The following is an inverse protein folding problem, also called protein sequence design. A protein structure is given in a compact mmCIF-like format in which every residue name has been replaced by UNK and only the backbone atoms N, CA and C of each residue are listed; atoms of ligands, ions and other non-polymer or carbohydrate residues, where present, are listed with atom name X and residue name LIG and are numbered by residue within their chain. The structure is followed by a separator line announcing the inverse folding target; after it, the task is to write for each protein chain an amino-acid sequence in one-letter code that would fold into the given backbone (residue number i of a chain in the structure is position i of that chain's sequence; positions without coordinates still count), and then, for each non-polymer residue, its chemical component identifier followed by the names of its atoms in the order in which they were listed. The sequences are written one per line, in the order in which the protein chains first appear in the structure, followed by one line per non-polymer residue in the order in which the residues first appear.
data_IF_326200722238
#
_entry.id   IF_326200722238
#
_cell.length_a   1.000
_cell.length_b   1.000
_cell.length_c   1.000
_cell.angle_alpha   90.00
_cell.angle_beta   90.00
_cell.angle_gamma   90.00
#
_symmetry.space_group_name_H-M   'P 1'
#
loop_
_entity.id
_entity.type
_entity.pdbx_description
1 polymer ?
#
# COMPACT_ATOMS: atom_id res chain seq x y z
N UNK A 1 -10.20 -8.99 3.48
CA UNK A 1 -10.18 -8.01 2.50
C UNK A 1 -11.35 -8.73 1.97
N UNK A 2 -12.59 -9.02 1.51
CA UNK A 2 -13.00 -10.35 1.26
C UNK A 2 -13.89 -10.15 -0.16
N UNK A 3 -13.28 -9.02 -1.06
CA UNK A 3 -13.91 -9.08 -1.87
C UNK A 3 -13.19 -8.16 -3.08
N UNK A 4 -13.04 -9.13 -4.53
CA UNK A 4 -11.87 -8.74 -5.60
C UNK A 4 -12.60 -7.28 -6.00
N UNK A 5 -13.31 -6.53 -6.14
CA UNK A 5 -13.44 -5.50 -6.12
C UNK A 5 -12.66 -4.07 -5.06
N UNK A 6 -13.01 -4.87 -3.51
CA UNK A 6 -12.03 -4.10 -2.72
C UNK A 6 -10.54 -3.91 -2.74
N UNK A 7 -10.13 -5.28 -2.96
CA UNK A 7 -8.76 -5.38 -3.35
C UNK A 7 -8.25 -4.79 -4.66
N UNK A 8 -8.94 -4.46 -5.58
CA UNK A 8 -8.41 -3.66 -6.85
C UNK A 8 -8.63 -1.98 -6.24
N UNK A 9 -9.49 -1.43 -5.26
CA UNK A 9 -9.91 -0.19 -5.10
C UNK A 9 -8.75 -0.12 -4.35
N UNK A 10 -8.14 -1.28 -3.19
CA UNK A 10 -7.46 -0.86 -2.18
C UNK A 10 -5.46 -0.58 -3.03
N UNK A 11 -5.54 -1.38 -4.04
CA UNK A 11 -4.53 -0.95 -4.77
C UNK A 11 -4.46 0.13 -5.45
N UNK A 12 -5.65 0.77 -5.78
CA UNK A 12 -5.66 2.06 -6.91
C UNK A 12 -5.45 2.75 -6.11
N UNK A 13 -6.11 3.06 -4.93
CA UNK A 13 -5.78 4.14 -4.27
C UNK A 13 -4.14 3.68 -3.12
N UNK A 14 -3.80 2.96 -3.22
CA UNK A 14 -2.38 3.10 -2.85
C UNK A 14 -2.07 3.52 -3.80
N UNK A 15 -1.64 3.39 -4.97
CA UNK A 15 -0.53 3.06 -6.28
C UNK A 15 -1.04 5.00 -6.98
N UNK A 16 -2.83 5.78 -6.47
CA UNK A 16 -2.69 6.79 -6.88
C UNK A 16 -1.87 7.82 -5.64
N UNK A 17 -1.12 7.31 -4.27
CA UNK A 17 -0.37 8.49 -3.70
C UNK A 17 1.17 8.92 -4.18
N UNK A 18 1.17 9.87 -3.93
CA UNK A 18 2.44 10.42 -4.69
C UNK A 18 3.48 10.31 -4.05
N UNK A 19 4.89 9.54 -4.72
CA UNK A 19 5.77 8.75 -3.86
C UNK A 19 5.56 7.58 -4.16
N UNK A 20 4.56 6.87 -4.50
CA UNK A 20 4.94 5.62 -4.44
C UNK A 20 4.97 4.75 -5.64
N UNK A 21 6.57 3.83 -5.29
CA UNK A 21 6.99 3.65 -6.53
C UNK A 21 6.34 2.03 -6.51
N UNK A 22 5.92 1.59 -6.18
CA UNK A 22 5.22 -0.12 -6.15
C UNK A 22 4.48 -0.31 -5.19
N UNK A 23 3.29 -1.30 -5.47
CA UNK A 23 2.01 -1.54 -4.39
C UNK A 23 2.63 -2.88 -4.43
N UNK A 24 1.74 -3.63 -3.36
CA UNK A 24 1.57 -4.93 -3.96
C UNK A 24 0.65 -5.43 -2.38
N UNK A 25 -0.35 -6.96 -2.99
CA UNK A 25 -1.12 -7.57 -1.67
C UNK A 25 -0.40 -8.64 -1.51
N UNK A 26 -0.23 -8.76 -0.20
CA UNK A 26 0.87 -9.67 0.78
C UNK A 26 -0.72 -10.55 1.71
N UNK A 27 -0.10 -11.56 2.10
CA UNK A 27 -0.90 -12.88 2.95
C UNK A 27 -1.68 -13.59 2.48
N UNK A 28 -2.11 -14.54 2.99
CA UNK A 28 -2.64 -15.78 2.50
C UNK A 28 -3.94 -15.21 1.47
N UNK A 29 -4.55 -14.10 2.82
CA UNK A 29 -5.96 -13.93 1.91
C UNK A 29 -6.03 -12.79 1.07
N UNK A 30 -4.85 -12.23 1.22
CA UNK A 30 -4.39 -11.07 0.43
C UNK A 30 -5.05 -10.01 0.91
N UNK A 31 -4.92 -9.86 1.70
CA UNK A 31 -5.14 -8.84 2.90
C UNK A 31 -4.52 -7.70 3.24
N UNK A 32 -3.47 -8.08 3.20
CA UNK A 32 -2.29 -6.63 3.40
C UNK A 32 -1.93 -6.02 2.17
N UNK A 33 -1.64 -4.77 2.54
CA UNK A 33 -1.31 -3.62 1.58
C UNK A 33 0.17 -3.35 1.73
N UNK A 34 1.27 -3.74 1.28
CA UNK A 34 2.44 -3.40 1.00
C UNK A 34 2.84 -2.09 0.38
N UNK A 35 3.37 -0.85 0.42
CA UNK A 35 3.48 -0.02 0.06
C UNK A 35 4.94 0.43 -0.12
N UNK A 36 5.72 0.61 -1.01
CA UNK A 36 7.12 1.12 -1.25
C UNK A 36 7.17 2.50 -2.38
N UNK A 37 7.58 3.57 -1.70
CA UNK A 37 7.76 4.58 -2.07
C UNK A 37 9.08 5.91 -1.16
N UNK A 38 9.06 6.60 -2.04
CA UNK A 38 9.83 7.92 -1.51
C UNK A 38 8.94 9.04 -1.18
N UNK A 39 9.22 10.15 -0.07
CA UNK A 39 7.95 10.61 0.57
C UNK A 39 6.64 10.54 0.97
N UNK A 40 6.25 8.84 0.86
CA UNK A 40 5.28 8.67 1.21
C UNK A 40 4.22 8.76 2.27
N UNK A 41 3.28 9.23 2.48
CA UNK A 41 1.90 9.71 3.51
C UNK A 41 1.58 8.68 3.91
N UNK A 42 1.63 8.04 5.29
CA UNK A 42 1.72 6.90 5.53
C UNK A 42 -0.28 6.49 6.49
N UNK A 43 0.07 8.09 6.55
CA UNK A 43 -1.17 8.42 7.48
C UNK A 43 -2.36 8.65 6.87
N UNK A 44 -2.73 9.17 5.69
CA UNK A 44 -3.32 10.04 4.65
C UNK A 44 -3.77 8.56 3.69
N UNK A 45 -2.59 7.91 3.64
CA UNK A 45 -3.03 6.41 2.76
C UNK A 45 -4.01 5.59 3.40
N UNK A 46 -3.40 5.34 4.98
CA UNK A 46 -4.37 4.89 6.07
C UNK A 46 -5.48 5.07 5.52
N UNK A 47 -5.95 6.67 6.19
CA UNK A 47 -6.70 7.27 6.18
C UNK A 47 -8.10 7.35 5.03
N UNK A 48 -7.27 7.23 3.88
CA UNK A 48 -8.09 6.91 2.55
C UNK A 48 -8.44 5.83 2.24
N UNK A 49 -7.33 4.76 2.59
CA UNK A 49 -8.08 3.17 2.72
C UNK A 49 -9.18 3.17 3.31
N UNK A 50 -9.40 3.43 5.03
CA UNK A 50 -10.75 3.15 5.59
C UNK A 50 -11.47 4.02 5.34
N UNK A 51 -11.99 5.51 4.15
CA UNK A 51 -12.90 5.63 3.59
C UNK A 51 -13.67 4.97 2.63
N UNK A 52 -12.95 4.26 2.00
CA UNK A 52 -13.19 3.33 0.99
C UNK A 52 -13.17 1.61 0.50
N UNK A 53 -12.76 1.29 1.74
CA UNK A 53 -12.67 -0.06 1.98
C UNK A 53 -12.86 -0.20 3.57
N UNK A 54 -13.38 1.00 3.85
CA UNK A 54 -14.02 0.83 5.52
C UNK A 54 -12.98 0.38 6.75
N UNK A 55 -12.68 -0.60 6.67
CA UNK A 55 -11.28 -0.40 7.72
C UNK A 55 -10.25 -0.74 7.56
N UNK A 56 -8.79 -0.44 7.84
CA UNK A 56 -7.65 -0.60 7.29
C UNK A 56 -6.88 0.23 8.74
N UNK A 57 -5.47 -1.21 8.64
CA UNK A 57 -5.37 -0.64 10.06
C UNK A 57 -3.58 -0.52 9.41
N UNK A 58 -2.85 0.21 10.23
CA UNK A 58 -1.38 0.33 9.87
C UNK A 58 -0.36 -0.40 10.63
N UNK A 59 -0.32 -1.80 9.89
CA UNK A 59 0.65 -2.38 10.92
C UNK A 59 2.18 -2.07 10.88
N UNK A 60 2.65 -1.52 10.24
CA UNK A 60 4.34 -1.19 10.28
C UNK A 60 4.68 -0.36 9.10
N UNK A 61 5.49 0.55 9.90
CA UNK A 61 6.23 1.81 8.61
C UNK A 61 7.62 1.57 8.72
N UNK A 62 8.24 1.17 7.75
CA UNK A 62 9.74 0.82 7.83
C UNK A 62 10.44 1.67 6.65
N UNK A 63 11.81 2.42 7.32
CA UNK A 63 12.57 2.95 6.29
C UNK A 63 12.65 1.59 5.16
N UNK A 64 12.74 1.56 4.23
CA UNK A 64 13.47 0.71 3.09
C UNK A 64 14.66 1.16 3.28
N UNK A 65 15.92 0.25 3.74
CA UNK A 65 16.93 0.56 2.85
C UNK A 65 17.04 0.23 2.05
N UNK A 66 17.47 1.07 1.13
CA UNK A 66 17.32 1.25 -0.30
C UNK A 66 18.37 0.09 -0.90
N UNK A 67 17.63 -0.91 -1.80
CA UNK A 67 18.16 -1.90 -2.72
C UNK A 67 18.05 -0.55 -4.32
N UNK A 68 19.29 0.73 -4.21
CA UNK A 68 19.27 0.98 -5.48
C UNK A 68 19.00 -0.82 -6.49
N UNK A 69 18.09 -0.16 -7.29
CA UNK A 69 18.10 -1.48 -8.63
C UNK A 69 19.47 -1.03 -9.30
N UNK A 70 20.61 -1.71 -9.29
CA UNK A 70 21.05 -1.77 -10.22
C UNK A 70 20.33 -2.20 -11.41
N UNK A 71 20.65 -1.48 -12.22
CA UNK A 71 20.16 -1.91 -13.80
C UNK A 71 21.54 -2.54 -14.29
N UNK A 72 21.64 -3.39 -15.09
CA UNK A 72 22.74 -4.04 -15.73
C UNK A 72 23.02 -3.52 -16.83
#
# INVERSE_FOLDING_TARGET
MNCDKCRSNALKIAAKVSGVISVALEGEDKDKVVVIGDTVDAAGLTASLRKKNGYASLESVRRSEGKTRKEK
#
